data_IF_119944029844
#
_entry.id   IF_119944029844
#
_cell.length_a   1.000
_cell.length_b   1.000
_cell.length_c   1.000
_cell.angle_alpha   90.00
_cell.angle_beta   90.00
_cell.angle_gamma   90.00
#
_symmetry.space_group_name_H-M   'P 1'
#
loop_
_entity.id
_entity.type
_entity.pdbx_description
1 polymer ?
#
# COMPACT_ATOMS: atom_id res chain seq x y z
N UNK A 1 16.05 -4.45 6.08
CA UNK A 1 14.63 -5.71 5.50
C UNK A 1 14.85 -6.30 4.56
N UNK A 2 14.96 -7.99 4.53
CA UNK A 2 15.44 -8.77 3.69
C UNK A 2 15.36 -8.34 2.46
N UNK A 3 13.91 -8.72 1.94
CA UNK A 3 14.13 -7.82 0.41
C UNK A 3 14.27 -6.50 -0.12
N UNK A 4 15.03 -5.32 0.66
CA UNK A 4 15.48 -4.45 0.58
C UNK A 4 16.90 -4.69 0.15
N UNK A 5 17.00 -5.42 0.98
CA UNK A 5 18.51 -6.28 0.96
C UNK A 5 19.01 -6.95 -0.54
N UNK A 6 18.17 -7.83 -0.62
CA UNK A 6 18.05 -8.84 -2.10
C UNK A 6 17.89 -7.78 -3.32
N UNK A 7 16.84 -6.74 -3.62
CA UNK A 7 17.10 -5.89 -3.98
C UNK A 7 18.20 -4.87 -4.37
N UNK A 8 18.93 -4.36 -3.30
CA UNK A 8 19.99 -3.64 -3.30
C UNK A 8 21.02 -4.76 -4.12
N UNK A 9 21.15 -5.70 -3.71
CA UNK A 9 22.65 -7.28 -4.18
C UNK A 9 21.88 -7.37 -5.63
N UNK A 10 20.96 -7.29 -5.81
CA UNK A 10 20.58 -7.35 -7.54
C UNK A 10 20.84 -5.91 -8.39
N UNK A 11 20.88 -4.80 -7.66
CA UNK A 11 21.05 -3.65 -8.51
C UNK A 11 20.16 -3.00 -9.32
N UNK A 12 18.71 -3.27 -8.70
CA UNK A 12 17.49 -3.00 -8.82
C UNK A 12 17.09 -1.53 -9.00
N UNK A 13 17.96 -1.15 -7.67
CA UNK A 13 17.47 0.59 -7.40
C UNK A 13 18.07 1.22 -8.20
N UNK A 14 19.43 0.69 -8.54
CA UNK A 14 20.42 1.31 -9.44
C UNK A 14 19.70 1.54 -10.99
N UNK A 15 19.51 0.11 -11.37
CA UNK A 15 18.62 0.67 -12.43
C UNK A 15 17.11 1.74 -12.76
N UNK A 16 16.63 2.44 -11.68
CA UNK A 16 15.52 3.51 -11.50
C UNK A 16 16.22 4.47 -11.71
N UNK A 17 16.50 4.92 -13.01
CA UNK A 17 16.81 6.41 -13.47
C UNK A 17 16.55 7.31 -13.02
N UNK A 18 15.12 7.40 -12.48
CA UNK A 18 13.67 8.12 -12.02
C UNK A 18 13.92 8.08 -10.18
N UNK A 19 14.91 7.61 -10.09
CA UNK A 19 14.95 7.35 -8.16
C UNK A 19 15.21 8.89 -7.94
N UNK A 20 14.31 9.55 -6.41
CA UNK A 20 14.93 10.54 -5.87
C UNK A 20 15.16 9.90 -4.58
N UNK A 21 16.72 10.90 -4.16
CA UNK A 21 16.62 10.35 -2.17
C UNK A 21 16.09 11.86 -1.56
N UNK A 22 15.28 11.39 -0.69
CA UNK A 22 14.90 12.39 0.06
C UNK A 22 15.93 12.89 0.94
N UNK A 23 16.23 13.95 1.09
CA UNK A 23 17.01 15.19 1.88
C UNK A 23 16.49 15.88 3.03
N UNK A 24 15.08 15.80 2.98
CA UNK A 24 13.89 16.46 3.86
C UNK A 24 12.82 16.45 3.79
N UNK A 25 12.37 16.26 4.66
CA UNK A 25 10.66 16.64 4.93
C UNK A 25 10.12 17.77 6.20
N UNK A 26 9.62 18.86 5.48
CA UNK A 26 9.87 20.00 6.47
C UNK A 26 8.36 19.93 7.55
N UNK A 27 8.46 20.18 8.57
CA UNK A 27 7.11 20.21 9.46
C UNK A 27 6.52 21.94 9.04
N UNK A 28 4.80 22.00 9.71
CA UNK A 28 3.84 22.62 9.08
C UNK A 28 2.79 22.33 8.48
N UNK A 29 2.09 23.55 8.76
CA UNK A 29 0.83 23.23 8.06
C UNK A 29 0.69 22.60 5.87
N UNK A 30 1.88 22.72 5.37
CA UNK A 30 2.43 22.39 3.61
C UNK A 30 3.63 22.04 3.91
N UNK A 31 3.73 20.45 4.69
CA UNK A 31 4.92 20.09 4.85
C UNK A 31 5.59 19.41 3.14
N UNK A 32 6.59 19.97 2.87
CA UNK A 32 7.29 19.88 1.47
C UNK A 32 8.35 18.66 1.86
N UNK A 33 8.75 17.94 0.70
CA UNK A 33 9.38 16.69 0.74
C UNK A 33 10.80 17.68 -0.26
N UNK A 34 11.79 17.27 0.04
CA UNK A 34 13.22 18.09 -0.88
C UNK A 34 13.50 16.72 -1.04
N UNK A 35 14.41 16.13 -2.20
CA UNK A 35 15.16 14.87 -2.75
C UNK A 35 16.61 16.10 -3.65
N UNK A 36 17.17 14.73 -4.00
CA UNK A 36 18.42 14.72 -5.13
C UNK A 36 18.29 13.74 -5.96
N UNK A 37 18.06 14.12 -7.23
CA UNK A 37 18.21 12.77 -8.50
C UNK A 37 19.46 12.19 -8.02
N UNK A 38 19.57 11.58 -9.25
CA UNK A 38 21.22 10.80 -9.44
C UNK A 38 22.32 11.47 -10.49
N UNK A 39 21.70 12.74 -10.88
CA UNK A 39 22.66 13.77 -11.52
C UNK A 39 22.75 14.95 -10.76
N UNK A 40 22.57 14.39 -9.33
CA UNK A 40 22.71 15.97 -8.45
C UNK A 40 21.31 16.98 -8.37
N UNK A 41 20.42 16.79 -9.11
CA UNK A 41 19.52 17.99 -9.38
C UNK A 41 18.76 17.92 -8.13
N UNK A 42 18.55 18.87 -7.71
CA UNK A 42 17.43 18.69 -6.22
C UNK A 42 16.52 19.58 -7.03
N UNK A 43 15.00 18.71 -6.24
CA UNK A 43 14.05 19.20 -6.54
C UNK A 43 13.09 19.46 -5.29
N UNK A 44 12.14 19.76 -5.37
CA UNK A 44 10.92 19.56 -4.00
C UNK A 44 9.41 19.99 -4.63
N UNK A 45 8.85 19.31 -3.57
CA UNK A 45 6.99 19.29 -4.21
C UNK A 45 6.02 19.36 -2.81
N UNK A 46 5.06 20.17 -2.19
CA UNK A 46 4.40 19.75 -0.92
C UNK A 46 4.43 18.55 -0.88
N UNK A 47 3.90 18.02 0.12
CA UNK A 47 4.29 16.40 0.63
C UNK A 47 2.23 15.87 0.08
N UNK A 48 1.20 16.71 0.22
CA UNK A 48 0.10 16.14 -0.21
C UNK A 48 0.16 16.24 -1.69
N UNK A 49 0.78 17.11 -2.66
CA UNK A 49 0.76 16.87 -3.75
C UNK A 49 1.20 15.96 -4.40
N UNK A 50 2.44 15.11 -3.81
CA UNK A 50 2.80 14.07 -4.43
C UNK A 50 2.29 13.00 -4.81
N UNK A 51 2.23 12.70 -6.74
CA UNK A 51 1.21 11.43 -6.84
C UNK A 51 1.99 10.11 -6.60
N UNK A 52 0.61 9.04 -6.11
CA UNK A 52 1.41 7.54 -5.80
C UNK A 52 3.03 7.47 -6.55
N UNK A 53 2.55 7.62 -7.80
CA UNK A 53 4.07 7.34 -8.72
C UNK A 53 5.29 8.19 -8.08
N UNK A 54 5.05 9.54 -8.04
CA UNK A 54 6.48 10.06 -7.29
C UNK A 54 6.66 9.63 -5.66
N UNK A 55 5.92 9.20 -5.12
CA UNK A 55 6.37 8.56 -3.69
C UNK A 55 6.49 7.09 -4.08
N UNK A 56 6.58 6.42 -5.09
CA UNK A 56 7.32 5.12 -5.18
C UNK A 56 8.59 5.24 -5.47
N UNK A 57 8.95 6.81 -5.89
CA UNK A 57 10.50 6.87 -6.66
C UNK A 57 10.88 7.48 -5.48
N UNK A 58 10.55 7.66 -4.06
CA UNK A 58 11.19 8.21 -3.25
C UNK A 58 11.99 7.35 -2.15
N UNK A 59 13.18 7.42 -1.99
CA UNK A 59 14.19 6.94 -1.12
C UNK A 59 14.77 7.40 -0.17
N UNK A 60 15.33 7.11 0.93
CA UNK A 60 16.26 7.38 1.80
C UNK A 60 17.74 6.86 1.59
N UNK A 61 18.86 7.38 1.92
CA UNK A 61 20.06 6.69 2.01
C UNK A 61 19.79 5.46 3.26
N UNK A 62 20.69 4.74 3.15
CA UNK A 62 20.64 3.10 3.91
C UNK A 62 22.16 3.08 4.03
N UNK A 63 22.27 2.40 4.79
CA UNK A 63 23.54 1.50 5.27
C UNK A 63 24.28 0.92 3.80
N UNK A 64 23.59 0.10 3.06
CA UNK A 64 23.66 -0.42 2.55
C UNK A 64 23.52 0.10 0.67
N UNK A 65 23.02 1.50 0.67
CA UNK A 65 22.53 1.78 -0.57
C UNK A 65 20.99 2.32 -0.08
N UNK A 66 20.70 2.79 -1.08
CA UNK A 66 19.29 3.19 -1.38
C UNK A 66 18.23 2.58 -0.55
N UNK A 67 17.05 3.04 0.07
CA UNK A 67 16.06 1.84 0.35
C UNK A 67 14.74 2.89 -0.01
N UNK A 68 13.87 2.25 -0.23
CA UNK A 68 12.64 2.71 -0.61
C UNK A 68 11.68 3.00 0.46
N UNK A 69 11.51 4.29 0.72
CA UNK A 69 10.24 4.96 1.62
C UNK A 69 8.98 4.32 1.34
N UNK A 70 8.97 3.54 0.60
CA UNK A 70 7.39 3.22 -0.09
C UNK A 70 7.03 1.71 1.33
N UNK A 71 6.17 1.89 1.85
CA UNK A 71 5.84 0.45 3.44
C UNK A 71 5.47 -0.59 2.37
N UNK A 72 5.13 -0.61 1.25
CA UNK A 72 4.55 -1.73 0.52
C UNK A 72 5.39 -2.25 -0.12
N UNK A 73 6.46 -3.30 -0.58
CA UNK A 73 7.13 -3.79 -1.49
C UNK A 73 7.03 -5.14 -2.22
N UNK A 74 7.09 -5.17 -3.49
CA UNK A 74 7.03 -6.96 -4.05
C UNK A 74 7.99 -7.61 -3.32
N UNK A 75 7.46 -8.88 -3.67
CA UNK A 75 8.91 -10.06 -3.52
C UNK A 75 10.16 -9.84 -3.80
N UNK A 76 10.57 -8.74 -4.84
CA UNK A 76 11.38 -8.50 -5.78
C UNK A 76 12.44 -7.28 -5.03
N UNK A 77 11.22 -6.27 -3.89
CA UNK A 77 12.05 -5.44 -3.22
C UNK A 77 11.63 -3.91 -3.86
N UNK A 78 11.00 -4.43 -4.29
CA UNK A 78 10.57 -2.80 -5.27
C UNK A 78 8.88 -2.27 -4.88
N UNK A 79 8.84 -0.95 -5.21
CA UNK A 79 7.28 -0.62 -4.13
C UNK A 79 6.24 -1.14 -5.09
N UNK A 80 6.00 -1.72 -4.38
CA UNK A 80 4.03 -2.31 -4.96
C UNK A 80 2.83 -1.24 -4.77
N UNK A 81 2.61 -1.70 -6.47
CA UNK A 81 1.39 -0.51 -6.40
C UNK A 81 0.41 -0.50 -6.06
N UNK A 82 -0.56 0.13 -6.07
CA UNK A 82 -1.73 0.19 -4.66
C UNK A 82 -2.91 -0.46 -5.43
N UNK A 83 -3.02 -0.67 -7.41
CA UNK A 83 -3.79 -1.57 -8.03
C UNK A 83 -3.16 -3.20 -7.94
N UNK A 84 -2.28 -3.41 -7.39
CA UNK A 84 -2.07 -4.73 -7.40
C UNK A 84 -2.57 -5.43 -6.23
N UNK A 85 -3.26 -4.82 -4.95
CA UNK A 85 -3.84 -5.42 -3.81
C UNK A 85 -5.35 -5.90 -5.08
N UNK A 86 -5.93 -5.84 -5.28
CA UNK A 86 -6.57 -6.41 -6.29
C UNK A 86 -6.09 -8.33 -6.45
N UNK A 87 -5.22 -8.09 -7.12
CA UNK A 87 -4.24 -9.39 -6.83
C UNK A 87 -4.65 -10.40 -5.82
N UNK A 88 -4.35 -9.00 -4.74
CA UNK A 88 -3.69 -10.08 -3.66
C UNK A 88 -5.12 -10.31 -2.74
N UNK A 89 -5.83 -9.63 -2.94
CA UNK A 89 -7.81 -9.90 -2.78
C UNK A 89 -8.45 -11.09 -3.68
N UNK A 90 -8.13 -11.12 -4.44
CA UNK A 90 -8.58 -11.75 -5.69
C UNK A 90 -7.97 -13.19 -5.27
N UNK A 91 -6.64 -13.44 -5.12
CA UNK A 91 -5.89 -14.45 -4.86
C UNK A 91 -6.48 -15.58 -3.25
N UNK A 92 -6.86 -14.28 -2.46
CA UNK A 92 -6.80 -14.78 -0.83
C UNK A 92 -8.35 -15.25 -1.11
N UNK A 93 -9.48 -14.79 -1.92
CA UNK A 93 -10.90 -15.26 -2.04
C UNK A 93 -11.14 -16.30 -2.64
N UNK A 94 -9.91 -16.74 -3.90
CA UNK A 94 -9.67 -17.94 -4.50
C UNK A 94 -9.97 -18.89 -3.54
N UNK A 95 -8.55 -19.11 -2.66
CA UNK A 95 -8.71 -19.87 -1.31
C UNK A 95 -9.54 -20.23 -0.34
N UNK A 96 -10.30 -19.02 0.18
CA UNK A 96 -11.90 -18.98 1.02
C UNK A 96 -12.13 -19.85 0.01
N UNK A 97 -12.97 -19.36 -0.87
CA UNK A 97 -14.01 -20.18 -1.65
C UNK A 97 -13.49 -21.56 -1.95
N UNK A 98 -12.49 -22.17 -2.18
CA UNK A 98 -11.65 -23.60 -2.18
C UNK A 98 -12.14 -24.33 -0.71
N UNK A 99 -11.66 -23.61 0.44
CA UNK A 99 -11.74 -24.44 1.52
C UNK A 99 -13.30 -23.78 2.59
N UNK A 100 -14.00 -23.16 2.06
CA UNK A 100 -15.09 -23.15 3.05
C UNK A 100 -16.09 -23.20 1.94
N UNK A 101 -16.43 -23.33 0.89
CA UNK A 101 -16.95 -23.78 -0.17
C UNK A 101 -18.27 -24.97 0.30
N UNK A 102 -18.83 -25.21 1.04
CA UNK A 102 -19.94 -26.77 1.34
C UNK A 102 -19.48 -27.03 -0.46
N UNK A 103 -19.57 -28.55 -0.06
CA UNK A 103 -19.34 -29.59 -1.59
C UNK A 103 -20.26 -29.61 -2.22
N UNK A 104 -21.52 -29.12 -1.77
CA UNK A 104 -22.86 -29.34 -2.54
C UNK A 104 -22.92 -28.11 -3.47
N UNK A 105 -22.16 -27.15 -3.37
CA UNK A 105 -22.08 -25.62 -4.02
C UNK A 105 -21.38 -25.19 -4.85
N UNK A 106 -20.33 -26.38 -5.15
CA UNK A 106 -18.81 -26.43 -6.33
C UNK A 106 -19.28 -26.33 -7.90
N UNK A 107 -19.21 -24.99 -8.23
CA UNK A 107 -19.53 -24.94 -9.89
C UNK A 107 -20.85 -24.02 -9.65
N UNK A 108 -21.50 -24.35 -7.97
CA UNK A 108 -22.76 -23.17 -8.58
C UNK A 108 -22.60 -21.67 -8.50
N UNK A 109 -23.84 -20.76 -9.11
CA UNK A 109 -23.58 -19.14 -9.47
C UNK A 109 -22.72 -18.42 -8.39
N UNK A 110 -22.25 -17.87 -9.02
CA UNK A 110 -21.18 -17.25 -8.05
C UNK A 110 -21.88 -15.66 -7.40
N UNK A 111 -23.20 -16.07 -8.06
CA UNK A 111 -24.04 -14.80 -7.00
C UNK A 111 -24.23 -15.02 -6.12
N UNK A 112 -24.36 -16.42 -5.39
CA UNK A 112 -24.54 -17.01 -3.90
C UNK A 112 -23.09 -16.85 -3.21
N UNK A 113 -23.22 -16.32 -2.23
CA UNK A 113 -22.07 -16.08 -1.17
C UNK A 113 -22.16 -17.44 -0.73
N UNK A 114 -21.52 -18.30 -0.83
CA UNK A 114 -20.57 -19.11 -0.48
C UNK A 114 -19.19 -19.30 1.01
N UNK A 115 -18.72 -18.65 0.48
CA UNK A 115 -17.68 -18.36 1.14
C UNK A 115 -17.22 -16.65 0.81
N UNK A 116 -16.70 -15.93 2.16
CA UNK A 116 -16.21 -14.65 2.40
C UNK A 116 -15.59 -13.86 1.09
N UNK A 117 -15.91 -12.87 0.73
CA UNK A 117 -15.18 -12.12 -0.35
C UNK A 117 -15.13 -10.56 -0.33
N UNK A 118 -14.24 -10.14 -0.36
CA UNK A 118 -13.71 -8.75 -0.40
C UNK A 118 -12.82 -8.13 -1.68
N UNK A 119 -12.56 -7.03 -1.26
CA UNK A 119 -11.93 -6.53 -1.98
C UNK A 119 -11.17 -5.20 -1.69
N UNK A 120 -10.04 -4.77 -1.70
CA UNK A 120 -9.45 -3.42 -1.15
C UNK A 120 -10.71 -2.12 -0.65
N UNK A 121 -11.43 -2.01 -1.07
CA UNK A 121 -12.95 -1.61 -1.47
C UNK A 121 -13.29 -1.71 -0.42
N UNK A 122 -14.12 -2.69 -0.39
CA UNK A 122 -14.71 -3.47 0.44
C UNK A 122 -14.18 -3.62 1.96
N UNK A 123 -12.95 -3.47 2.33
CA UNK A 123 -11.90 -3.47 3.68
C UNK A 123 -12.33 -2.13 4.24
N UNK A 124 -12.47 -0.81 3.28
CA UNK A 124 -12.59 0.63 3.35
C UNK A 124 -14.21 0.78 3.62
N UNK A 125 -15.21 0.33 3.09
CA UNK A 125 -16.47 0.32 3.32
C UNK A 125 -16.85 -0.16 4.75
N UNK A 126 -16.21 -0.94 5.22
CA UNK A 126 -16.65 -2.45 6.47
C UNK A 126 -16.22 -1.25 7.74
N UNK A 127 -15.31 -0.65 7.58
CA UNK A 127 -14.70 -0.13 8.63
C UNK A 127 -15.23 1.21 8.73
N UNK A 128 -16.02 2.13 7.89
CA UNK A 128 -16.69 3.13 7.92
C UNK A 128 -17.90 2.63 8.19
N UNK A 129 -18.89 1.34 8.03
CA UNK A 129 -19.71 1.04 8.68
C UNK A 129 -19.81 0.78 9.91
N UNK A 130 -18.36 0.01 10.64
CA UNK A 130 -18.17 -0.34 11.98
C UNK A 130 -18.29 0.78 12.89
N UNK A 131 -17.50 2.22 12.35
CA UNK A 131 -17.14 3.60 12.96
C UNK A 131 -18.63 4.24 13.16
N UNK A 132 -19.63 3.65 11.84
CA UNK A 132 -20.58 4.51 12.48
C UNK A 132 -21.46 4.05 13.26
N UNK A 133 -22.10 2.87 13.42
CA UNK A 133 -22.24 1.55 14.06
C UNK A 133 -22.14 2.02 16.17
N UNK A 134 -20.31 2.06 16.01
CA UNK A 134 -20.11 2.31 16.84
C UNK A 134 -20.00 3.81 17.38
N UNK A 135 -20.31 4.67 16.90
CA UNK A 135 -19.96 6.08 16.99
C UNK A 135 -22.08 6.26 17.60
N UNK A 136 -22.74 5.79 16.93
CA UNK A 136 -24.39 5.96 17.20
C UNK A 136 -24.33 4.87 18.62
N UNK A 137 -23.70 3.93 18.86
CA UNK A 137 -23.57 3.13 19.96
C UNK A 137 -23.49 4.01 21.36
N UNK A 138 -22.19 4.81 21.01
CA UNK A 138 -21.36 5.35 22.23
C UNK A 138 -22.34 7.27 22.49
N UNK A 139 -23.08 7.38 21.36
CA UNK A 139 -24.21 8.34 21.72
C UNK A 139 -25.41 7.50 22.25
N UNK A 140 -26.02 6.95 21.72
CA UNK A 140 -27.10 6.33 22.82
C UNK A 140 -26.70 6.42 24.30
N UNK A 141 -25.80 5.80 24.92
CA UNK A 141 -24.79 5.49 25.90
C UNK A 141 -24.80 6.72 26.47
N UNK A 142 -25.13 7.71 25.97
CA UNK A 142 -24.70 9.14 26.54
C UNK A 142 -25.60 9.94 26.92
N UNK A 143 -26.88 9.76 26.24
CA UNK A 143 -28.35 10.20 26.10
C UNK A 143 -29.15 9.18 27.06
N UNK A 144 -28.77 8.19 27.65
CA UNK A 144 -29.80 7.47 28.26
C UNK A 144 -28.61 7.30 29.55
#
# INVERSE_FOLDING_TARGET
MWVVRKAQQADRYEQLPQLRLVTEVTRGLKPKVRWRDRHGVVGERELNLLSVHERMLMFTEGPQGPEPLWLWLNEQGMPFRPHSWDGVFRTANERCAKVLTPPRYLGMDPHQVFAPYATPHSARHSFALYMLVVLNYLMDRRSG
#
